data_IF_829483370983
#
_entry.id   IF_829483370983
#
_cell.length_a   1.000
_cell.length_b   1.000
_cell.length_c   1.000
_cell.angle_alpha   90.00
_cell.angle_beta   90.00
_cell.angle_gamma   90.00
#
_symmetry.space_group_name_H-M   'P 1'
#
loop_
_entity.id
_entity.type
_entity.pdbx_description
1 polymer ?
#
# COMPACT_ATOMS: atom_id res chain seq x y z
N UNK A 1 22.03 25.07 36.36
CA UNK A 1 21.73 23.69 36.73
C UNK A 1 20.67 23.39 36.10
N UNK A 2 20.67 22.74 34.96
CA UNK A 2 19.39 22.08 34.52
C UNK A 2 19.49 21.97 32.81
N UNK A 3 20.47 22.03 32.09
CA UNK A 3 19.95 21.52 30.66
C UNK A 3 19.08 20.57 30.48
N UNK A 4 18.13 21.08 29.30
CA UNK A 4 17.09 20.07 28.78
C UNK A 4 16.60 19.98 27.48
N UNK A 5 17.86 20.20 26.50
CA UNK A 5 17.44 19.84 25.25
C UNK A 5 16.56 18.87 24.90
N UNK A 6 15.47 18.81 23.75
CA UNK A 6 14.75 17.76 24.02
C UNK A 6 15.12 17.66 22.38
N UNK A 7 15.79 16.92 22.08
CA UNK A 7 16.10 16.50 20.66
C UNK A 7 15.06 15.60 20.31
N UNK A 8 14.45 15.25 19.25
CA UNK A 8 13.38 14.37 19.02
C UNK A 8 13.96 14.09 17.90
N UNK A 9 15.10 13.33 17.16
CA UNK A 9 15.57 13.18 15.86
C UNK A 9 14.24 12.23 15.27
N UNK A 10 13.90 12.52 14.05
CA UNK A 10 13.13 12.16 13.26
C UNK A 10 13.76 11.42 12.49
N UNK A 11 14.18 10.05 12.65
CA UNK A 11 14.53 9.08 11.99
C UNK A 11 13.49 8.54 10.38
N UNK A 12 13.68 9.34 9.22
CA UNK A 12 13.04 8.46 7.98
C UNK A 12 14.58 7.27 7.67
N UNK A 13 13.66 6.03 8.51
CA UNK A 13 14.43 5.00 8.35
C UNK A 13 13.97 4.68 6.97
N UNK A 14 14.99 5.46 5.93
CA UNK A 14 15.28 5.00 4.82
C UNK A 14 16.35 3.20 4.89
N UNK A 15 14.89 2.35 4.95
CA UNK A 15 15.36 0.97 4.91
C UNK A 15 16.76 0.92 3.91
N UNK A 16 17.86 0.68 4.86
CA UNK A 16 18.98 0.19 4.03
C UNK A 16 18.86 -0.64 2.76
N UNK A 17 19.23 -0.77 1.67
CA UNK A 17 18.96 -1.83 0.17
C UNK A 17 20.03 -2.99 1.03
N UNK A 18 19.57 -3.57 1.42
CA UNK A 18 20.19 -4.75 2.06
C UNK A 18 21.19 -5.35 0.56
N UNK A 19 22.36 -5.82 0.58
CA UNK A 19 22.80 -6.25 -0.36
C UNK A 19 22.98 -7.86 -0.70
N UNK A 20 22.07 -7.71 -2.07
CA UNK A 20 21.33 -9.00 -2.27
C UNK A 20 20.95 -8.61 -3.69
N UNK A 21 21.42 -9.55 -4.70
CA UNK A 21 20.74 -9.08 -6.27
C UNK A 21 19.36 -9.09 -6.00
N UNK A 22 18.62 -8.61 -7.25
CA UNK A 22 16.86 -8.79 -6.56
C UNK A 22 16.50 -9.98 -6.59
N UNK A 23 15.99 -10.61 -5.35
CA UNK A 23 15.06 -11.79 -5.24
C UNK A 23 13.73 -11.62 -6.13
N UNK A 24 13.73 -12.25 -7.40
CA UNK A 24 12.54 -12.71 -8.25
C UNK A 24 11.63 -12.96 -7.36
N UNK A 25 10.14 -12.63 -6.99
CA UNK A 25 9.57 -13.14 -5.92
C UNK A 25 8.94 -14.44 -6.39
N UNK A 26 9.12 -14.26 -8.08
CA UNK A 26 8.78 -16.03 -8.96
C UNK A 26 9.26 -17.14 -8.49
N UNK A 27 10.25 -16.84 -7.65
CA UNK A 27 10.89 -18.19 -8.10
C UNK A 27 10.64 -19.03 -6.51
N UNK A 28 9.98 -18.40 -5.47
CA UNK A 28 9.21 -18.80 -4.68
C UNK A 28 7.90 -18.93 -4.25
N UNK A 29 7.54 -18.57 -5.68
CA UNK A 29 5.92 -18.52 -5.58
C UNK A 29 4.90 -20.03 -5.35
N UNK A 30 4.20 -19.95 -4.69
CA UNK A 30 3.19 -21.20 -5.44
C UNK A 30 2.89 -21.28 -6.56
N UNK A 31 2.47 -21.96 -7.13
CA UNK A 31 1.07 -22.69 -8.74
C UNK A 31 0.11 -21.29 -8.42
N UNK A 32 -0.76 -21.42 -7.54
CA UNK A 32 -1.99 -20.94 -7.12
C UNK A 32 -1.69 -19.12 -6.59
N UNK A 33 -0.33 -18.62 -6.13
CA UNK A 33 0.06 -17.51 -6.27
C UNK A 33 0.23 -16.93 -7.74
N UNK A 34 0.64 -17.19 -8.47
CA UNK A 34 1.29 -16.67 -9.85
C UNK A 34 -0.10 -16.94 -10.45
N UNK A 35 -1.11 -17.57 -10.84
CA UNK A 35 -2.68 -17.87 -11.21
C UNK A 35 -3.30 -17.02 -10.51
N UNK A 36 -3.52 -16.03 -9.31
CA UNK A 36 -3.81 -14.77 -8.93
C UNK A 36 -3.73 -14.21 -9.38
N UNK A 37 -1.66 -14.04 -9.60
CA UNK A 37 -1.24 -12.68 -10.08
C UNK A 37 -1.11 -12.51 -11.34
N UNK A 38 -1.92 -13.06 -12.37
CA UNK A 38 -1.86 -13.29 -13.87
C UNK A 38 -3.31 -12.48 -13.81
N UNK A 39 -4.27 -13.16 -12.76
CA UNK A 39 -5.74 -12.49 -12.97
C UNK A 39 -5.49 -10.65 -12.34
N UNK A 40 -5.48 -11.00 -11.34
CA UNK A 40 -5.05 -9.37 -11.01
C UNK A 40 -3.98 -8.39 -12.07
N UNK A 41 -3.43 -8.92 -12.81
CA UNK A 41 -2.92 -8.21 -13.79
C UNK A 41 -3.92 -7.42 -14.85
N UNK A 42 -5.17 -8.75 -15.45
CA UNK A 42 -6.21 -8.68 -16.23
C UNK A 42 -7.08 -7.64 -15.60
N UNK A 43 -7.43 -7.52 -14.47
CA UNK A 43 -8.63 -6.94 -13.47
C UNK A 43 -8.29 -7.28 -12.01
N UNK A 44 -9.64 -6.21 -12.18
CA UNK A 44 -9.74 -6.47 -10.18
C UNK A 44 -10.10 -7.13 -9.44
N UNK A 45 -9.50 -7.67 -8.75
CA UNK A 45 -9.85 -8.92 -7.64
C UNK A 45 -9.96 -8.70 -6.39
N UNK A 46 -10.60 -9.32 -5.59
CA UNK A 46 -10.55 -10.44 -4.25
C UNK A 46 -10.59 -11.29 -4.05
N UNK A 47 -9.26 -11.79 -3.61
CA UNK A 47 -8.54 -12.63 -2.80
C UNK A 47 -8.99 -13.08 -1.65
N UNK A 48 -9.34 -14.43 -1.71
CA UNK A 48 -9.98 -15.18 -0.31
C UNK A 48 -9.34 -16.24 0.16
N UNK A 49 -7.78 -15.99 0.55
CA UNK A 49 -7.49 -17.07 0.88
C UNK A 49 -6.69 -17.11 3.02
N UNK A 50 -7.02 -17.99 3.41
CA UNK A 50 -6.78 -18.23 4.85
C UNK A 50 -5.57 -17.65 5.24
N UNK A 51 -5.26 -17.44 6.74
CA UNK A 51 -4.28 -17.07 7.54
C UNK A 51 -2.84 -17.35 7.11
N UNK A 52 -1.54 -17.17 6.94
CA UNK A 52 -0.70 -17.81 6.08
C UNK A 52 -0.45 -18.48 5.14
N UNK A 53 -1.78 -18.33 3.99
CA UNK A 53 -1.34 -18.86 2.35
C UNK A 53 -0.88 -17.71 1.69
N UNK A 54 -0.34 -16.29 2.23
CA UNK A 54 0.43 -15.67 2.05
C UNK A 54 -0.09 -15.18 1.02
N UNK A 55 -0.88 -14.23 1.37
CA UNK A 55 -1.50 -12.72 0.30
C UNK A 55 -0.58 -11.98 0.06
N UNK A 56 0.21 -11.38 0.92
CA UNK A 56 1.21 -10.27 1.19
C UNK A 56 1.86 -10.52 -0.04
N UNK A 57 2.24 -11.92 -0.44
CA UNK A 57 3.35 -12.63 -1.47
C UNK A 57 2.51 -12.40 -2.70
N UNK A 58 1.41 -12.35 -3.18
CA UNK A 58 0.70 -12.12 -4.28
C UNK A 58 0.54 -10.96 -4.68
N UNK A 59 0.79 -9.69 -3.45
CA UNK A 59 1.01 -8.62 -3.75
C UNK A 59 2.17 -8.12 -4.11
N UNK A 60 2.89 -8.62 -3.75
CA UNK A 60 4.68 -8.56 -3.80
C UNK A 60 4.85 -9.20 -5.30
N UNK A 61 4.23 -10.07 -5.95
CA UNK A 61 4.28 -10.98 -7.22
C UNK A 61 3.40 -9.56 -7.81
N UNK A 62 2.47 -8.78 -7.96
CA UNK A 62 1.50 -7.90 -8.70
C UNK A 62 2.65 -6.90 -8.90
N UNK A 63 3.35 -6.53 -7.73
CA UNK A 63 3.75 -5.27 -7.92
C UNK A 63 5.05 -5.43 -8.78
N UNK A 64 6.00 -6.64 -8.53
CA UNK A 64 7.21 -7.00 -9.23
C UNK A 64 6.55 -6.72 -10.84
N UNK A 65 5.32 -7.40 -11.14
CA UNK A 65 4.79 -7.79 -12.55
C UNK A 65 4.68 -6.24 -13.13
N UNK A 66 4.12 -5.01 -12.79
CA UNK A 66 3.60 -4.35 -12.91
C UNK A 66 4.80 -3.12 -12.35
N UNK A 67 6.20 -3.48 -12.25
CA UNK A 67 7.43 -3.30 -11.80
C UNK A 67 8.12 -1.85 -12.96
N UNK A 68 7.33 -2.46 -14.22
CA UNK A 68 7.89 -1.84 -15.29
C UNK A 68 6.82 -0.30 -15.58
N UNK A 69 6.06 -0.38 -14.82
CA UNK A 69 5.08 1.09 -14.83
C UNK A 69 5.68 1.94 -13.37
N UNK A 70 6.49 1.54 -12.78
CA UNK A 70 6.89 1.95 -11.49
C UNK A 70 8.15 2.63 -11.05
N UNK A 71 8.94 1.51 -11.93
CA UNK A 71 10.50 2.56 -11.99
C UNK A 71 10.82 3.59 -13.23
N UNK A 72 11.52 4.23 -12.73
CA UNK A 72 12.02 5.11 -13.19
C UNK A 72 12.46 5.21 -14.51
N UNK A 73 12.24 6.09 -15.53
CA UNK A 73 11.79 7.83 -15.24
C UNK A 73 10.15 7.85 -14.67
N UNK A 74 9.25 6.39 -14.39
CA UNK A 74 8.42 7.04 -14.31
C UNK A 74 8.00 7.68 -12.65
N UNK A 75 6.63 8.31 -12.50
CA UNK A 75 6.32 9.16 -11.72
C UNK A 75 4.53 8.34 -10.60
N UNK A 76 4.69 7.25 -11.45
CA UNK A 76 3.88 6.71 -11.09
C UNK A 76 3.96 5.48 -9.60
N UNK A 77 2.88 5.31 -8.54
CA UNK A 77 3.40 5.14 -7.33
C UNK A 77 2.17 3.39 -7.41
N UNK A 78 2.43 2.21 -6.34
CA UNK A 78 1.43 1.52 -6.00
C UNK A 78 1.45 2.03 -4.21
N UNK A 79 -0.15 1.83 -4.26
CA UNK A 79 -0.23 2.10 -2.22
C UNK A 79 -1.48 0.87 -2.37
N UNK A 80 -0.19 0.79 -0.56
CA UNK A 80 -0.87 -0.80 -0.23
C UNK A 80 -1.12 -0.36 1.53
N UNK A 81 -2.50 -0.64 1.76
CA UNK A 81 -3.55 0.07 2.62
C UNK A 81 -3.44 -1.06 3.71
N UNK A 82 -3.58 -1.24 4.67
CA UNK A 82 -3.27 -1.95 6.14
C UNK A 82 -4.13 -1.41 7.10
N UNK A 83 -5.06 -2.08 8.25
CA UNK A 83 -6.02 -1.75 9.08
C UNK A 83 -5.26 -1.02 10.26
N UNK A 84 -4.18 -1.42 10.71
CA UNK A 84 -3.33 -0.96 12.00
C UNK A 84 -2.17 -0.58 11.55
N UNK A 85 -1.42 0.28 12.30
CA UNK A 85 -0.15 0.77 12.13
C UNK A 85 1.05 -0.29 12.66
N UNK A 86 0.62 -1.44 13.34
CA UNK A 86 2.28 -2.70 13.02
C UNK A 86 1.59 -3.17 12.14
N UNK A 87 0.52 -3.24 11.77
CA UNK A 87 0.58 -3.73 10.00
C UNK A 87 1.56 -3.23 8.92
N UNK A 88 0.93 -2.25 9.17
CA UNK A 88 0.99 -1.11 7.87
C UNK A 88 3.09 -1.20 7.88
N UNK A 89 3.75 -1.17 9.00
CA UNK A 89 5.39 -1.55 9.77
C UNK A 89 5.33 -2.65 9.01
N UNK A 90 5.09 -3.50 9.33
CA UNK A 90 5.00 -5.32 9.05
C UNK A 90 5.09 -5.31 7.97
N UNK A 91 4.33 -4.91 6.59
CA UNK A 91 3.82 -5.06 5.31
C UNK A 91 4.96 -4.15 4.36
N UNK A 92 5.27 -3.05 5.13
CA UNK A 92 6.31 -2.29 4.39
C UNK A 92 7.87 -3.17 4.03
N UNK A 93 8.21 -3.65 5.61
CA UNK A 93 9.37 -4.51 5.67
C UNK A 93 9.38 -5.44 4.51
N UNK A 94 8.23 -6.44 4.53
CA UNK A 94 8.01 -7.26 3.84
C UNK A 94 8.23 -7.11 2.27
N UNK A 95 7.39 -5.74 1.92
CA UNK A 95 7.77 -5.40 0.54
C UNK A 95 8.87 -4.68 0.06
N UNK A 96 9.65 -4.26 1.46
CA UNK A 96 10.80 -3.40 0.58
C UNK A 96 12.13 -4.70 1.15
N UNK A 97 11.81 -5.80 1.32
CA UNK A 97 12.96 -7.30 1.31
C UNK A 97 12.78 -8.05 0.72
N UNK A 98 11.41 -8.11 -0.24
CA UNK A 98 11.14 -8.72 -1.49
C UNK A 98 10.79 -7.96 -3.13
N UNK A 99 11.10 -6.81 -2.62
CA UNK A 99 11.48 -5.96 -4.62
C UNK A 99 12.49 -4.98 -4.01
N UNK A 100 12.51 -4.51 -5.56
CA UNK A 100 13.77 -3.40 -5.66
C UNK A 100 13.20 -2.18 -5.72
N UNK A 101 11.99 -1.54 -5.26
CA UNK A 101 11.37 -0.76 -5.16
C UNK A 101 11.73 0.23 -4.26
N UNK A 102 11.49 1.79 -3.92
CA UNK A 102 11.64 2.09 -3.08
C UNK A 102 10.08 2.29 -2.36
N UNK A 103 10.56 1.76 -0.97
CA UNK A 103 8.85 1.77 0.00
C UNK A 103 9.16 2.86 0.98
N UNK A 104 7.96 3.74 1.02
CA UNK A 104 7.99 4.48 2.25
C UNK A 104 6.52 3.91 3.07
N UNK A 105 6.34 4.47 4.29
CA UNK A 105 5.61 3.97 5.24
C UNK A 105 5.08 5.14 6.15
N UNK A 106 3.61 5.65 5.97
CA UNK A 106 2.77 6.48 6.44
C UNK A 106 1.49 5.96 7.81
N UNK A 107 1.55 6.59 8.62
CA UNK A 107 0.60 6.26 9.36
C UNK A 107 0.59 7.66 10.45
N UNK A 108 -0.50 8.31 10.82
CA UNK A 108 -0.95 9.14 11.81
C UNK A 108 -0.21 8.86 12.93
N UNK A 109 0.40 9.77 13.63
CA UNK A 109 0.72 9.46 14.97
C UNK A 109 -0.65 9.49 16.26
N UNK A 110 -0.50 9.14 16.97
CA UNK A 110 -2.09 8.57 17.96
C UNK A 110 -2.09 10.07 18.53
N UNK A 111 -1.88 10.83 18.08
CA UNK A 111 -2.75 12.64 19.08
C UNK A 111 -3.53 12.78 17.28
N UNK A 112 -4.95 12.40 18.39
CA UNK A 112 -5.99 13.74 18.15
C UNK A 112 -6.61 13.41 16.28
N UNK A 113 -6.73 12.27 15.53
CA UNK A 113 -6.82 12.74 14.48
C UNK A 113 -8.74 13.31 13.91
N UNK A 114 -9.16 13.71 14.77
CA UNK A 114 -10.29 14.79 14.40
C UNK A 114 -9.78 15.82 14.64
N UNK A 115 -8.66 16.49 14.14
CA UNK A 115 -8.50 18.18 14.11
C UNK A 115 -7.89 18.43 12.77
N UNK A 116 -8.20 18.82 11.96
CA UNK A 116 -8.56 18.94 10.38
C UNK A 116 -6.86 20.09 10.35
N UNK A 117 -6.60 20.56 11.31
CA UNK A 117 -5.62 21.63 11.48
C UNK A 117 -4.12 21.02 11.91
N UNK A 118 -4.65 20.07 12.93
CA UNK A 118 -3.49 19.16 13.73
C UNK A 118 -3.16 18.24 12.44
N UNK A 119 -3.88 17.66 11.99
CA UNK A 119 -3.49 16.84 10.46
C UNK A 119 -3.15 17.66 9.44
N UNK A 120 -3.79 19.04 8.95
CA UNK A 120 -2.96 19.79 7.87
C UNK A 120 -1.46 20.11 8.52
N UNK A 121 -1.18 20.66 9.30
CA UNK A 121 -0.04 20.59 10.47
C UNK A 121 1.00 19.20 10.31
N UNK A 122 0.61 18.44 10.69
CA UNK A 122 1.17 17.21 10.75
C UNK A 122 1.58 16.64 8.93
N UNK A 123 0.43 16.99 8.14
CA UNK A 123 0.99 16.63 7.18
C UNK A 123 1.54 17.68 5.93
N UNK A 124 1.71 19.26 6.57
CA UNK A 124 2.51 19.89 6.07
C UNK A 124 4.38 19.68 6.37
N UNK A 125 4.41 19.24 7.26
CA UNK A 125 5.36 18.52 7.48
C UNK A 125 5.63 17.34 6.52
N UNK A 126 4.59 16.65 6.07
CA UNK A 126 5.26 16.05 4.71
C UNK A 126 4.70 16.78 3.66
N UNK A 127 5.15 17.85 3.74
CA UNK A 127 4.72 18.67 2.20
C UNK A 127 5.06 18.19 0.86
N UNK A 128 5.55 16.94 1.01
CA UNK A 128 6.00 16.33 -0.37
C UNK A 128 4.72 14.85 -0.51
N UNK A 129 4.25 14.70 -0.20
CA UNK A 129 3.43 13.40 -0.32
C UNK A 129 2.30 13.83 -1.03
N UNK A 130 1.86 14.69 -1.77
CA UNK A 130 0.96 15.03 -2.31
C UNK A 130 0.78 13.79 -4.05
N UNK A 131 0.47 12.50 -3.88
CA UNK A 131 0.47 11.25 -4.43
C UNK A 131 -1.18 12.05 -5.60
N UNK A 132 -0.81 11.91 -6.78
CA UNK A 132 -1.90 12.48 -7.83
C UNK A 132 -2.57 11.25 -7.83
N UNK A 133 -3.88 11.57 -7.54
CA UNK A 133 -4.88 9.59 -8.01
C UNK A 133 -4.55 9.41 -9.20
N UNK A 134 -4.28 10.42 -10.34
CA UNK A 134 -4.19 9.62 -11.45
C UNK A 134 -2.18 9.13 -11.87
N UNK A 135 -1.47 8.89 -10.56
CA UNK A 135 -0.05 8.22 -10.61
C UNK A 135 -0.38 7.19 -9.78
N UNK A 136 -1.24 6.71 -9.55
CA UNK A 136 -1.52 5.93 -8.76
C UNK A 136 -1.49 4.13 -9.20
N UNK A 137 -1.26 3.29 -9.91
CA UNK A 137 -1.48 2.48 -10.91
C UNK A 137 -1.78 0.84 -9.85
N UNK A 138 -1.58 1.09 -8.79
CA UNK A 138 -2.38 -0.40 -8.21
C UNK A 138 -2.13 0.08 -6.83
N UNK A 139 -3.42 0.03 -6.07
CA UNK A 139 -4.19 0.24 -4.37
C UNK A 139 -4.51 -1.36 -4.32
N UNK A 140 -3.61 -1.76 -2.78
CA UNK A 140 -3.97 -3.51 -2.02
C UNK A 140 -4.57 -2.91 -1.28
N UNK A 141 -5.59 -3.84 -0.54
CA UNK A 141 -6.41 -3.59 0.20
C UNK A 141 -6.26 -4.37 1.15
N UNK A 142 -5.30 -4.91 2.46
CA UNK A 142 -5.08 -5.72 3.50
C UNK A 142 -6.17 -5.69 3.81
N UNK A 143 -6.73 -7.06 4.85
CA UNK A 143 -7.85 -7.48 5.46
C UNK A 143 -9.18 -6.34 4.49
N UNK A 144 -9.22 -6.55 3.03
CA UNK A 144 -10.42 -5.88 2.50
C UNK A 144 -11.98 -6.11 2.92
N UNK A 145 -12.00 -7.00 3.85
CA UNK A 145 -12.88 -7.37 4.55
C UNK A 145 -13.58 -6.20 5.84
N UNK A 146 -12.91 -5.66 5.99
CA UNK A 146 -13.35 -4.15 6.54
C UNK A 146 -14.24 -3.30 5.85
N UNK A 147 -13.94 -3.58 4.46
CA UNK A 147 -14.64 -2.40 3.68
C UNK A 147 -15.79 -2.66 3.38
N UNK A 148 -16.82 -3.09 4.32
CA UNK A 148 -17.79 -3.19 4.32
C UNK A 148 -19.03 -2.04 4.39
N UNK A 149 -19.86 -1.62 3.05
CA UNK A 149 -20.88 -0.71 2.83
C UNK A 149 -21.44 0.20 4.44
N UNK A 150 -22.15 -0.88 5.01
CA UNK A 150 -22.49 -0.51 6.21
C UNK A 150 -21.93 0.06 6.94
N UNK A 151 -20.62 -0.10 7.61
CA UNK A 151 -20.23 0.86 8.03
C UNK A 151 -19.40 1.90 7.71
N UNK A 152 -19.00 3.04 8.06
CA UNK A 152 -18.58 3.71 7.35
C UNK A 152 -16.79 3.67 8.19
N UNK A 153 -16.39 2.58 7.24
CA UNK A 153 -15.17 2.08 7.31
C UNK A 153 -14.47 3.01 6.36
N UNK A 154 -13.01 3.54 6.75
CA UNK A 154 -11.92 4.28 5.77
C UNK A 154 -12.25 3.14 4.45
N UNK A 155 -11.84 1.97 4.24
CA UNK A 155 -11.76 1.59 3.39
C UNK A 155 -12.93 1.58 2.01
N UNK A 156 -13.83 1.31 2.78
CA UNK A 156 -15.48 1.91 2.12
C UNK A 156 -15.27 3.24 0.98
N UNK A 157 -14.59 4.61 2.24
CA UNK A 157 -14.85 5.74 1.77
C UNK A 157 -13.26 5.87 0.08
N UNK A 158 -12.57 5.56 1.03
CA UNK A 158 -11.26 5.41 -0.14
C UNK A 158 -11.69 4.86 -1.41
N UNK A 159 -12.31 3.48 -1.12
CA UNK A 159 -12.82 2.88 -2.62
C UNK A 159 -14.30 3.45 -3.24
N UNK A 160 -14.93 4.53 -2.87
CA UNK A 160 -15.46 5.44 -3.56
C UNK A 160 -15.24 6.31 -3.89
N UNK A 161 -13.79 6.70 -3.75
CA UNK A 161 -13.40 7.51 -4.04
C UNK A 161 -12.47 7.35 -5.38
N UNK A 162 -11.87 6.61 -5.25
CA UNK A 162 -11.23 5.60 -6.23
C UNK A 162 -12.50 5.18 -7.28
N UNK A 163 -13.28 4.93 -6.84
CA UNK A 163 -14.51 4.47 -7.80
C UNK A 163 -15.39 5.61 -8.93
N UNK A 164 -15.63 6.63 -8.13
CA UNK A 164 -15.85 8.25 -9.12
C UNK A 164 -15.06 8.40 -10.05
N UNK A 165 -13.92 8.36 -9.59
CA UNK A 165 -12.50 8.89 -10.58
C UNK A 165 -12.61 7.62 -11.60
N UNK A 166 -12.39 6.76 -11.48
CA UNK A 166 -13.11 5.53 -12.40
C UNK A 166 -14.43 5.75 -13.31
N UNK A 167 -15.02 5.76 -12.74
CA UNK A 167 -16.78 6.26 -13.39
C UNK A 167 -16.83 7.21 -14.21
N UNK A 168 -15.75 8.23 -13.58
CA UNK A 168 -15.59 9.33 -14.71
C UNK A 168 -15.26 9.12 -15.90
N UNK A 169 -14.40 7.96 -16.27
CA UNK A 169 -14.17 7.29 -17.54
C UNK A 169 -14.56 6.49 -17.78
N UNK A 170 -15.60 5.11 -17.30
CA UNK A 170 -16.12 4.26 -17.13
C UNK A 170 -16.65 3.51 -16.06
N UNK A 171 -18.23 3.15 -15.65
CA UNK A 171 -18.37 2.12 -14.75
C UNK A 171 -17.23 1.20 -14.22
N UNK A 172 -16.94 1.06 -12.96
CA UNK A 172 -16.56 -0.20 -12.83
C UNK A 172 -17.24 -1.69 -12.83
N UNK A 173 -16.40 -2.64 -12.87
CA UNK A 173 -17.07 -3.65 -13.46
C UNK A 173 -17.14 -4.58 -11.88
N UNK A 174 -17.77 -5.46 -11.72
CA UNK A 174 -17.69 -6.24 -10.46
C UNK A 174 -16.80 -7.37 -10.47
N UNK A 175 -15.97 -7.13 -9.36
CA UNK A 175 -14.73 -7.35 -8.96
C UNK A 175 -14.87 -8.94 -8.63
N UNK A 176 -14.59 -10.10 -9.30
CA UNK A 176 -14.51 -11.39 -8.77
C UNK A 176 -13.65 -11.28 -7.88
N UNK A 177 -14.74 -12.25 -6.68
CA UNK A 177 -13.84 -13.13 -5.49
C UNK A 177 -13.69 -14.43 -5.94
N UNK A 178 -12.17 -14.59 -5.70
CA UNK A 178 -11.19 -16.09 -5.95
C UNK A 178 -11.22 -16.37 -4.73
N UNK A 179 -11.46 -17.85 -4.62
CA UNK A 179 -11.09 -18.77 -3.50
C UNK A 179 -10.02 -19.71 -4.15
#
# INVERSE_FOLDING_TARGET
>A
MGEGEDETSSSAAAASAAAGGPKDPRKIARKYQLDLCKRAVEENIIVYLGTGCGKTHIAVLLMNELGHLIRKPSHEVCVFLAPTIPLVRQQATVIADSTNFKVQCYHGSGKNLRDHQAWEKEMAEYEHCFIKMDSIVLVVFDECHHAQAQKRHLYAQIMKVIARMFNASTELPPVPVHH
#
